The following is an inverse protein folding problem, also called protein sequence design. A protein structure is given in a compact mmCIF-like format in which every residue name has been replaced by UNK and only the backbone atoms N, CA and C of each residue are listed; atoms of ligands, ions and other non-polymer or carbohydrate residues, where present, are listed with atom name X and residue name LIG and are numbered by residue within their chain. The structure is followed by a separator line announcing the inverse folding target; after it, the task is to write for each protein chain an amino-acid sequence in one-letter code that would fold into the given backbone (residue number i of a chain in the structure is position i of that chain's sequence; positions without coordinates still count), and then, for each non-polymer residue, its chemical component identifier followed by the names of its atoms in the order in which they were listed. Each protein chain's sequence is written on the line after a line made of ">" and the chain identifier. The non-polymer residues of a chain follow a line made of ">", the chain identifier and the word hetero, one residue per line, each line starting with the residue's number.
data_IF_657620652774
#
_entry.id   IF_657620652774
#
_cell.length_a   1.000
_cell.length_b   1.000
_cell.length_c   1.000
_cell.angle_alpha   90.00
_cell.angle_beta   90.00
_cell.angle_gamma   90.00
#
_symmetry.space_group_name_H-M   'P 1'
#
loop_
_entity.id
_entity.type
_entity.pdbx_description
1 polymer ?
#
# COMPACT_ATOMS: atom_id res chain seq x y z
N UNK A 1 23.19 37.55 -45.72
CA UNK A 1 22.96 36.91 -44.06
C UNK A 1 21.83 36.41 -44.13
N UNK A 2 21.89 35.04 -43.70
CA UNK A 2 20.26 34.15 -43.73
C UNK A 2 19.64 34.95 -42.73
N UNK A 3 18.39 35.36 -42.88
CA UNK A 3 17.78 35.34 -41.74
C UNK A 3 17.69 34.78 -40.25
N UNK A 4 17.76 35.07 -39.08
CA UNK A 4 16.77 34.16 -37.65
C UNK A 4 15.74 33.47 -38.24
N UNK A 5 15.57 32.69 -38.30
CA UNK A 5 14.17 31.94 -38.47
C UNK A 5 13.73 32.25 -36.55
N UNK A 6 12.91 33.21 -36.79
CA UNK A 6 11.82 33.33 -35.47
C UNK A 6 10.80 32.10 -34.96
N UNK A 7 11.24 31.17 -33.92
CA UNK A 7 10.47 30.37 -33.35
C UNK A 7 9.32 30.86 -33.36
N UNK A 8 7.73 29.80 -34.17
CA UNK A 8 6.64 30.62 -33.80
C UNK A 8 6.04 29.86 -32.53
N UNK A 9 5.37 31.07 -32.17
CA UNK A 9 4.71 30.69 -30.53
C UNK A 9 3.95 29.22 -30.17
N UNK A 10 3.58 28.54 -31.26
CA UNK A 10 3.60 26.99 -31.29
C UNK A 10 4.71 26.27 -31.05
N UNK A 11 6.10 26.68 -31.76
CA UNK A 11 7.53 26.04 -31.12
C UNK A 11 8.20 25.96 -29.69
N UNK A 12 7.79 27.78 -29.22
CA UNK A 12 7.90 27.89 -27.99
C UNK A 12 7.01 26.81 -27.12
N UNK A 13 6.07 26.80 -27.19
CA UNK A 13 4.99 25.88 -26.08
C UNK A 13 5.06 24.47 -26.12
N UNK A 14 5.94 23.90 -27.30
CA UNK A 14 6.00 22.58 -27.43
C UNK A 14 6.55 22.08 -25.91
N UNK A 15 7.51 22.44 -25.18
CA UNK A 15 8.17 22.07 -24.72
C UNK A 15 7.32 22.12 -22.96
N UNK A 16 6.81 23.32 -23.06
CA UNK A 16 5.51 22.92 -21.99
C UNK A 16 4.23 22.38 -21.88
N UNK A 17 3.84 22.12 -23.34
CA UNK A 17 2.99 20.93 -23.60
C UNK A 17 3.28 19.51 -23.48
N UNK A 18 4.49 19.15 -23.50
CA UNK A 18 5.64 18.17 -23.75
C UNK A 18 5.61 17.87 -21.54
N UNK A 19 5.82 18.97 -21.27
CA UNK A 19 5.85 18.63 -19.54
C UNK A 19 4.57 18.52 -18.89
N UNK A 20 3.45 19.13 -19.28
CA UNK A 20 2.02 19.03 -18.94
C UNK A 20 1.72 17.68 -19.37
N UNK A 21 1.75 17.26 -20.29
CA UNK A 21 1.63 15.77 -21.00
C UNK A 21 1.96 14.45 -20.02
N UNK A 22 3.09 14.55 -19.87
CA UNK A 22 3.93 13.83 -18.69
C UNK A 22 3.82 14.31 -17.37
N UNK A 23 3.42 15.35 -16.85
CA UNK A 23 2.64 15.52 -15.71
C UNK A 23 1.32 14.92 -15.29
N UNK A 24 0.13 14.87 -16.81
CA UNK A 24 -0.87 14.16 -16.40
C UNK A 24 -0.59 12.64 -16.79
N UNK A 25 -0.13 12.25 -17.36
CA UNK A 25 0.46 10.23 -17.38
C UNK A 25 0.78 10.11 -16.50
N UNK A 26 1.77 10.78 -15.68
CA UNK A 26 2.20 10.80 -14.16
C UNK A 26 1.07 10.54 -13.18
N UNK A 27 0.26 11.33 -13.47
CA UNK A 27 -0.87 11.56 -12.59
C UNK A 27 -2.32 10.35 -13.10
N UNK A 28 -1.64 9.58 -13.96
CA UNK A 28 -2.69 8.39 -14.28
C UNK A 28 -3.39 8.80 -15.58
N UNK A 29 -3.78 9.86 -16.02
CA UNK A 29 -4.29 10.23 -17.27
C UNK A 29 -3.63 9.67 -18.37
N UNK A 30 -4.43 9.40 -19.49
CA UNK A 30 -3.87 9.11 -20.93
C UNK A 30 -4.03 10.17 -21.82
N UNK A 31 -2.82 10.35 -22.42
CA UNK A 31 -2.98 11.64 -23.89
C UNK A 31 -3.32 9.97 -25.26
N UNK A 32 -4.43 10.92 -25.56
CA UNK A 32 -4.73 10.44 -27.24
C UNK A 32 -4.10 10.65 -28.27
N UNK A 33 -3.90 10.24 -29.12
CA UNK A 33 -2.98 10.32 -30.25
C UNK A 33 -3.68 12.12 -30.70
N UNK A 34 -4.26 12.83 -30.39
CA UNK A 34 -4.70 14.23 -30.94
C UNK A 34 -4.57 15.14 -29.42
N UNK A 35 -3.79 14.69 -28.79
CA UNK A 35 -3.11 15.30 -27.58
C UNK A 35 -4.08 15.53 -26.63
N UNK A 36 -5.50 15.20 -26.66
CA UNK A 36 -6.46 15.06 -25.28
C UNK A 36 -6.26 14.30 -24.57
N UNK A 37 -6.08 15.13 -22.86
CA UNK A 37 -5.87 14.22 -21.76
C UNK A 37 -7.41 14.01 -21.49
N UNK A 38 -7.75 12.62 -21.55
CA UNK A 38 -8.68 11.67 -21.34
C UNK A 38 -8.36 11.86 -19.85
N UNK A 39 -8.80 12.39 -18.79
CA UNK A 39 -8.94 11.51 -17.47
C UNK A 39 -9.39 10.30 -17.65
N UNK A 40 -9.05 9.58 -17.70
CA UNK A 40 -10.17 7.85 -17.89
C UNK A 40 -11.07 8.24 -16.60
N UNK A 41 -11.97 7.91 -16.67
CA UNK A 41 -13.20 7.34 -15.74
C UNK A 41 -12.84 5.82 -14.57
N UNK A 42 -11.06 6.22 -14.37
CA UNK A 42 -10.79 5.26 -13.49
C UNK A 42 -11.10 5.10 -12.23
N UNK A 43 -12.00 5.99 -11.81
CA UNK A 43 -12.32 6.12 -10.58
C UNK A 43 -13.57 4.78 -10.15
N UNK A 44 -13.95 4.01 -11.53
CA UNK A 44 -14.44 2.66 -11.37
C UNK A 44 -13.82 1.49 -11.36
N UNK A 45 -12.41 1.61 -10.90
CA UNK A 45 -11.16 0.49 -11.03
C UNK A 45 -10.50 0.66 -10.09
N UNK A 46 -11.22 0.85 -8.71
CA UNK A 46 -10.80 1.11 -7.06
C UNK A 46 -10.57 2.19 -6.53
N UNK A 47 -9.78 1.89 -5.16
CA UNK A 47 -10.18 3.01 -4.31
C UNK A 47 -9.04 3.71 -4.67
N UNK A 48 -8.58 4.44 -3.91
CA UNK A 48 -7.28 5.21 -3.67
C UNK A 48 -6.74 6.10 -4.41
N UNK A 49 -7.17 6.06 -5.68
CA UNK A 49 -5.90 6.72 -6.70
C UNK A 49 -5.12 7.69 -6.55
N UNK A 50 -6.74 9.22 -5.98
CA UNK A 50 -6.12 10.42 -5.42
C UNK A 50 -5.11 10.34 -4.08
N UNK A 51 -5.29 9.67 -3.31
CA UNK A 51 -4.32 9.11 -2.23
C UNK A 51 -3.17 8.68 -2.38
N UNK A 52 -3.01 7.93 -3.60
CA UNK A 52 -1.68 8.23 -4.19
C UNK A 52 -0.73 9.00 -4.53
N UNK A 53 -1.59 10.19 -5.30
CA UNK A 53 -0.34 11.26 -5.60
C UNK A 53 -0.12 12.10 -4.36
N UNK A 54 -1.25 12.43 -3.40
CA UNK A 54 -0.87 12.78 -2.12
C UNK A 54 0.02 11.94 -0.94
N UNK A 55 -0.15 10.92 -1.06
CA UNK A 55 1.03 9.92 -0.21
C UNK A 55 2.65 10.29 -0.68
N UNK A 56 2.57 9.97 -2.38
CA UNK A 56 3.51 10.42 -2.76
C UNK A 56 4.61 11.66 -2.12
N UNK A 57 3.90 12.67 -2.33
CA UNK A 57 4.36 14.09 -2.01
C UNK A 57 5.10 14.36 -0.47
N UNK A 58 4.32 13.33 0.13
CA UNK A 58 5.35 12.98 1.25
C UNK A 58 6.73 12.45 1.68
N UNK A 59 6.78 11.69 0.58
CA UNK A 59 8.00 11.50 0.12
C UNK A 59 9.15 12.15 -0.13
N UNK A 60 10.62 11.86 0.62
CA UNK A 60 11.60 12.64 0.31
C UNK A 60 12.98 11.72 -0.14
N UNK A 61 13.78 12.27 -0.45
CA UNK A 61 15.42 11.31 -0.57
C UNK A 61 15.28 10.47 0.83
N UNK A 62 15.39 10.91 2.12
CA UNK A 62 15.71 10.75 3.30
C UNK A 62 14.62 9.84 3.90
N UNK A 63 13.51 9.68 3.49
CA UNK A 63 11.96 8.87 3.65
C UNK A 63 12.72 6.99 4.08
N UNK A 64 12.49 6.37 4.75
CA UNK A 64 12.65 5.16 5.66
C UNK A 64 11.82 4.36 4.68
N UNK A 65 13.06 3.03 4.16
CA UNK A 65 12.36 2.30 2.95
C UNK A 65 11.65 1.30 4.18
N UNK A 66 10.38 0.76 3.40
CA UNK A 66 9.35 -0.28 3.32
C UNK A 66 9.00 -1.20 2.02
N UNK A 67 9.65 -2.46 1.90
CA UNK A 67 9.24 -3.35 1.34
C UNK A 67 7.44 -3.60 1.84
N UNK A 68 6.47 -3.55 0.90
CA UNK A 68 5.03 -4.37 0.58
C UNK A 68 5.16 -5.23 -0.39
N UNK A 69 4.95 -6.29 -0.33
CA UNK A 69 4.09 -7.52 -1.32
C UNK A 69 2.57 -7.41 -0.84
N UNK A 70 2.08 -7.69 -2.02
CA UNK A 70 0.73 -7.97 -2.00
C UNK A 70 0.04 -9.07 -2.95
N UNK A 71 -0.76 -10.00 -2.51
CA UNK A 71 -1.67 -10.74 -3.36
C UNK A 71 -2.83 -10.62 -3.17
N UNK A 72 -3.62 -10.59 -3.98
CA UNK A 72 -5.02 -11.21 -4.09
C UNK A 72 -5.74 -12.08 -4.28
N UNK A 73 -6.43 -13.04 -3.48
CA UNK A 73 -6.72 -14.30 -3.69
C UNK A 73 -8.26 -14.26 -3.79
N UNK A 74 -8.72 -14.95 -5.28
CA UNK A 74 -9.89 -15.07 -4.94
C UNK A 74 -10.67 -16.11 -4.30
N UNK A 75 -11.77 -16.61 -3.78
CA UNK A 75 -12.22 -17.17 -3.49
C UNK A 75 -13.22 -18.03 -4.64
N UNK A 76 -12.23 -19.59 -4.34
CA UNK A 76 -12.80 -20.47 -5.41
C UNK A 76 -13.49 -21.70 -4.71
N UNK A 77 -14.00 -22.55 -4.99
CA UNK A 77 -14.15 -23.94 -4.75
C UNK A 77 -13.05 -24.87 -4.39
N UNK A 78 -12.21 -24.61 -5.42
CA UNK A 78 -10.80 -25.38 -5.21
C UNK A 78 -9.80 -24.46 -4.40
N UNK A 79 -9.61 -23.39 -4.03
CA UNK A 79 -8.59 -22.57 -3.24
C UNK A 79 -8.86 -23.38 -1.76
N UNK A 80 -7.72 -23.37 -1.41
CA UNK A 80 -6.94 -24.01 0.44
C UNK A 80 -7.88 -22.88 1.23
N UNK A 81 -8.95 -23.49 2.36
CA UNK A 81 -9.35 -22.83 3.37
C UNK A 81 -8.72 -21.26 4.30
N UNK A 82 -8.88 -20.44 4.26
CA UNK A 82 -8.46 -18.92 4.94
C UNK A 82 -7.95 -19.51 6.10
N UNK A 83 -8.87 -20.15 7.12
CA UNK A 83 -8.70 -20.60 7.83
C UNK A 83 -7.06 -21.58 8.64
N UNK A 84 -6.89 -21.98 6.99
CA UNK A 84 -5.81 -23.43 7.20
C UNK A 84 -4.96 -21.96 7.03
N UNK A 85 -4.74 -20.94 6.60
CA UNK A 85 -3.33 -19.89 6.05
C UNK A 85 -3.54 -19.13 7.02
N UNK A 86 -3.94 -18.87 8.03
CA UNK A 86 -4.31 -17.84 9.47
C UNK A 86 -3.45 -19.47 10.39
N UNK A 87 -3.68 -20.10 10.60
CA UNK A 87 -3.08 -21.09 11.24
C UNK A 87 -1.75 -21.36 10.80
N UNK A 88 -1.60 -21.65 9.54
CA UNK A 88 -0.59 -21.64 9.30
C UNK A 88 0.59 -20.17 9.65
N UNK A 89 0.44 -18.70 9.42
CA UNK A 89 1.10 -17.73 9.75
C UNK A 89 1.01 -17.72 11.13
N UNK A 90 0.15 -18.16 11.95
CA UNK A 90 0.22 -18.73 13.63
C UNK A 90 1.65 -19.28 13.89
N UNK A 91 1.42 -20.44 13.13
CA UNK A 91 2.33 -21.65 13.76
C UNK A 91 4.25 -21.11 13.36
N UNK A 92 4.25 -20.24 12.73
CA UNK A 92 5.10 -19.66 11.86
C UNK A 92 5.51 -18.31 12.62
N UNK A 93 4.99 -18.03 12.79
CA UNK A 93 5.40 -16.85 13.59
C UNK A 93 5.43 -16.62 14.84
N UNK A 94 6.95 -15.72 15.59
CA UNK A 94 7.29 -16.04 16.61
C UNK A 94 7.57 -14.07 17.20
N UNK A 95 6.51 -13.92 18.02
CA UNK A 95 6.81 -12.14 18.73
C UNK A 95 8.28 -12.03 19.20
N UNK A 96 8.65 -10.34 18.98
CA UNK A 96 9.60 -9.79 19.54
C UNK A 96 10.43 -10.43 20.65
N UNK A 97 9.73 -10.67 21.75
CA UNK A 97 9.67 -11.51 23.17
C UNK A 97 9.87 -12.98 22.96
N UNK A 98 9.86 -13.62 21.71
CA UNK A 98 10.25 -15.09 21.69
C UNK A 98 8.77 -16.10 21.86
N UNK A 99 7.89 -15.50 21.64
CA UNK A 99 6.39 -16.09 22.01
C UNK A 99 5.69 -16.66 21.02
N UNK A 100 4.60 -17.62 20.48
CA UNK A 100 3.95 -17.83 19.69
C UNK A 100 3.25 -17.29 19.42
N UNK A 101 2.99 -16.32 17.96
CA UNK A 101 2.80 -15.39 17.56
C UNK A 101 1.26 -16.00 17.74
N UNK A 102 0.20 -14.23 17.95
CA UNK A 102 -1.19 -14.55 17.91
C UNK A 102 -1.57 -13.55 16.78
N UNK A 103 -2.92 -13.94 16.29
CA UNK A 103 -3.49 -12.86 15.28
C UNK A 103 -3.80 -12.05 15.83
N UNK A 104 -3.81 -10.24 15.82
CA UNK A 104 -4.37 -9.54 16.59
C UNK A 104 -5.07 -8.71 15.11
N UNK A 105 -6.29 -7.77 15.37
CA UNK A 105 -7.08 -6.91 14.93
C UNK A 105 -6.63 -5.17 15.35
N UNK A 106 -7.79 -4.44 14.67
CA UNK A 106 -7.54 -3.32 14.70
C UNK A 106 -7.50 -2.56 16.31
N UNK A 107 -8.25 -3.28 16.83
CA UNK A 107 -8.71 -3.30 18.20
C UNK A 107 -8.24 -3.84 19.34
N UNK A 108 -8.38 -5.54 19.22
CA UNK A 108 -7.99 -6.17 19.65
C UNK A 108 -6.27 -6.77 19.63
N UNK A 109 -5.85 -7.66 20.72
CA UNK A 109 -4.65 -7.97 20.71
C UNK A 109 -4.45 -9.96 20.37
N UNK A 110 -5.97 -10.42 20.44
CA UNK A 110 -5.73 -11.07 20.22
C UNK A 110 -7.31 -11.76 19.29
N UNK A 111 -7.28 -11.90 18.15
CA UNK A 111 -7.87 -12.26 17.10
C UNK A 111 -8.59 -13.30 16.75
N UNK A 112 -9.86 -14.15 17.08
CA UNK A 112 -10.24 -15.04 16.64
C UNK A 112 -9.93 -15.73 14.96
N UNK A 113 -9.37 -16.41 14.92
CA UNK A 113 -9.03 -16.64 13.08
C UNK A 113 -10.20 -17.23 12.64
N UNK A 114 -11.13 -18.37 13.54
CA UNK A 114 -12.13 -18.98 12.81
C UNK A 114 -13.23 -17.56 12.41
N UNK A 115 -13.82 -16.79 13.74
CA UNK A 115 -14.84 -15.58 13.34
C UNK A 115 -14.03 -15.19 12.13
N UNK A 116 -12.85 -14.39 11.86
CA UNK A 116 -12.35 -13.90 10.64
C UNK A 116 -12.69 -14.70 9.71
N UNK A 117 -12.10 -16.15 9.26
CA UNK A 117 -12.94 -16.86 8.52
C UNK A 117 -14.09 -17.33 8.01
N UNK A 118 -14.61 -17.35 8.71
CA UNK A 118 -16.38 -17.31 8.68
C UNK A 118 -16.90 -16.31 8.08
N UNK A 119 -16.49 -14.82 8.54
CA UNK A 119 -16.62 -13.51 8.22
C UNK A 119 -16.50 -13.06 6.87
N UNK A 120 -15.40 -13.91 6.30
CA UNK A 120 -14.96 -13.76 4.87
C UNK A 120 -15.39 -15.01 3.87
N UNK A 121 -16.29 -16.16 4.26
CA UNK A 121 -16.60 -17.31 3.93
C UNK A 121 -17.30 -16.60 2.32
N UNK A 122 -18.11 -15.87 2.05
CA UNK A 122 -18.90 -15.30 1.09
C UNK A 122 -18.50 -13.93 0.12
N UNK A 123 -17.06 -13.65 0.95
CA UNK A 123 -16.38 -12.81 -0.35
C UNK A 123 -16.16 -13.31 -1.08
N UNK A 124 -15.84 -12.54 -1.91
CA UNK A 124 -14.99 -12.92 -3.80
C UNK A 124 -13.66 -13.30 -3.85
N UNK A 125 -13.30 -12.45 -2.70
CA UNK A 125 -11.53 -12.09 -2.52
C UNK A 125 -10.93 -11.40 -0.93
N UNK A 126 -10.21 -12.38 -0.64
CA UNK A 126 -9.21 -10.88 0.15
C UNK A 126 -7.65 -10.78 -0.29
N UNK A 127 -7.19 -9.51 0.49
CA UNK A 127 -6.06 -9.18 0.30
C UNK A 127 -4.93 -10.14 1.25
N UNK A 128 -3.90 -10.04 0.69
CA UNK A 128 -2.42 -10.37 1.99
C UNK A 128 -1.60 -9.62 1.68
N UNK A 129 -0.64 -9.24 2.20
CA UNK A 129 0.19 -7.81 2.87
C UNK A 129 1.06 -8.82 3.46
N UNK A 130 2.36 -8.62 3.22
CA UNK A 130 3.47 -8.50 4.00
C UNK A 130 4.34 -6.95 4.09
N UNK A 131 4.34 -6.62 4.65
CA UNK A 131 4.90 -4.78 5.55
C UNK A 131 5.80 -5.68 6.27
N UNK A 132 6.83 -4.84 5.68
CA UNK A 132 8.46 -4.97 6.11
C UNK A 132 9.33 -3.64 5.99
N UNK A 133 9.32 -2.92 7.01
CA UNK A 133 10.10 -1.85 7.19
C UNK A 133 11.50 -1.97 7.59
N UNK A 134 12.62 -1.75 6.61
CA UNK A 134 14.15 -2.00 6.51
C UNK A 134 14.56 -1.56 8.34
N UNK A 135 14.12 -0.82 8.68
CA UNK A 135 14.18 -0.68 10.14
C UNK A 135 13.57 -1.41 11.39
N UNK A 136 12.76 -2.20 10.95
CA UNK A 136 11.65 -3.10 11.94
C UNK A 136 12.38 -3.10 13.20
N UNK A 137 13.61 -3.31 13.16
CA UNK A 137 14.41 -3.75 14.63
C UNK A 137 14.32 -2.52 15.50
N UNK A 138 14.62 -1.48 14.92
CA UNK A 138 13.96 -0.45 15.70
C UNK A 138 13.28 0.38 16.18
N UNK A 139 12.11 -0.26 15.30
CA UNK A 139 10.47 0.46 15.64
C UNK A 139 10.31 -0.12 16.94
N UNK A 140 9.47 0.06 17.97
CA UNK A 140 8.77 0.55 19.14
C UNK A 140 8.08 -1.06 19.01
N UNK A 141 6.92 -1.22 18.06
CA UNK A 141 6.20 -2.16 17.92
C UNK A 141 5.28 -1.95 16.39
N UNK A 142 5.42 -3.17 16.06
CA UNK A 142 4.91 -3.30 14.67
C UNK A 142 3.45 -3.71 14.81
N UNK A 143 2.96 -4.18 15.36
CA UNK A 143 1.50 -4.11 15.95
C UNK A 143 0.45 -2.73 15.60
N UNK A 144 1.19 -1.79 16.78
CA UNK A 144 0.91 -0.77 16.19
C UNK A 144 1.28 0.20 14.97
N UNK A 145 2.34 0.06 14.48
CA UNK A 145 2.75 0.09 13.24
C UNK A 145 1.63 -0.20 12.27
N UNK A 146 1.10 -1.26 12.40
CA UNK A 146 0.31 -1.98 11.27
C UNK A 146 -1.04 -1.55 11.42
N UNK A 147 -1.39 -1.06 12.45
CA UNK A 147 -2.90 -0.23 12.98
C UNK A 147 -3.33 1.06 12.56
N UNK A 148 -1.75 1.45 12.39
CA UNK A 148 -1.45 2.97 12.00
C UNK A 148 -1.42 2.87 10.44
N UNK A 149 -1.25 2.04 9.91
CA UNK A 149 -0.89 2.09 8.66
C UNK A 149 -2.43 1.44 7.71
N UNK A 150 -3.41 0.38 8.63
CA UNK A 150 -4.79 0.64 8.32
C UNK A 150 -5.65 1.45 8.37
N UNK A 151 -5.25 2.05 9.58
CA UNK A 151 -6.10 3.06 9.93
C UNK A 151 -5.66 4.05 8.60
N UNK A 152 -4.95 4.33 8.03
CA UNK A 152 -4.21 5.39 7.02
C UNK A 152 -5.10 4.81 5.66
N UNK A 153 -5.07 3.36 6.03
CA UNK A 153 -5.85 3.06 4.45
C UNK A 153 -7.23 3.16 4.48
N UNK A 154 -7.87 2.97 5.76
CA UNK A 154 -9.33 3.52 5.37
C UNK A 154 -9.46 4.69 5.07
N UNK A 155 -8.93 6.00 5.46
CA UNK A 155 -9.15 7.02 5.04
C UNK A 155 -8.84 7.56 3.59
N UNK A 156 -7.62 6.52 2.98
CA UNK A 156 -7.61 6.87 1.71
C UNK A 156 -8.18 6.63 0.97
N UNK A 157 -8.70 4.89 1.10
CA UNK A 157 -10.17 4.19 0.38
C UNK A 157 -11.48 4.63 1.23
N UNK A 158 -11.83 5.80 1.79
CA UNK A 158 -12.81 5.89 2.24
C UNK A 158 -14.17 4.86 2.41
N UNK A 159 -13.60 3.93 3.23
CA UNK A 159 -14.55 2.78 3.78
C UNK A 159 -13.79 2.31 5.50
N UNK A 160 -14.22 1.85 6.22
CA UNK A 160 -14.13 0.81 7.23
C UNK A 160 -13.29 -0.63 6.78
N UNK A 161 -12.52 -1.05 7.45
CA UNK A 161 -11.01 -2.49 6.87
C UNK A 161 -11.53 -3.45 7.48
N UNK A 162 -12.03 -4.54 7.63
CA UNK A 162 -12.05 -5.74 8.28
C UNK A 162 -10.65 -6.05 7.93
N UNK A 163 -9.75 -6.29 8.48
CA UNK A 163 -8.54 -7.23 8.82
C UNK A 163 -8.05 -7.61 10.14
N UNK A 164 -6.94 -9.05 9.57
CA UNK A 164 -6.07 -8.87 11.15
C UNK A 164 -4.84 -9.32 10.38
N UNK A 165 -4.05 -9.07 11.17
CA UNK A 165 -2.41 -9.18 11.39
C UNK A 165 -1.81 -10.29 12.05
N UNK A 166 -0.78 -10.89 11.96
CA UNK A 166 0.23 -11.48 12.25
C UNK A 166 1.78 -11.04 12.10
N UNK A 167 2.51 -10.60 13.42
CA UNK A 167 4.22 -10.17 13.22
C UNK A 167 4.96 -11.22 13.35
N UNK A 168 5.73 -11.24 12.40
CA UNK A 168 6.87 -12.32 12.45
C UNK A 168 8.61 -11.74 12.95
N UNK A 169 8.84 -11.98 13.88
CA UNK A 169 10.05 -11.28 14.26
C UNK A 169 11.45 -12.67 14.75
N UNK A 170 10.85 -13.63 14.12
CA UNK A 170 12.40 -14.52 13.93
C UNK A 170 12.87 -14.96 12.24
N UNK A 171 13.15 -13.72 11.97
CA UNK A 171 13.70 -13.57 10.66
C UNK A 171 14.10 -12.61 11.07
N UNK A 172 15.63 -12.73 9.56
CA UNK A 172 16.39 -11.25 9.67
C UNK A 172 15.47 -10.09 9.58
N UNK A 173 14.60 -9.91 8.89
CA UNK A 173 13.75 -8.65 8.33
C UNK A 173 12.58 -9.42 9.16
N UNK A 174 12.01 -8.88 10.24
CA UNK A 174 10.73 -8.47 10.93
C UNK A 174 9.69 -7.69 10.28
N UNK A 175 8.36 -8.56 10.13
CA UNK A 175 7.42 -8.24 9.32
C UNK A 175 6.08 -8.49 9.37
N UNK A 176 5.14 -7.77 9.10
CA UNK A 176 3.73 -8.10 9.13
C UNK A 176 3.12 -8.49 8.57
N UNK A 177 2.64 -10.09 8.64
CA UNK A 177 1.37 -10.34 7.60
C UNK A 177 0.04 -9.57 7.94
N UNK A 178 -0.87 -9.05 6.86
CA UNK A 178 -1.81 -8.63 6.87
C UNK A 178 -2.92 -9.23 5.76
N UNK A 179 -4.26 -10.01 6.80
CA UNK A 179 -5.30 -10.53 5.80
C UNK A 179 -6.33 -9.72 5.95
N UNK A 180 -6.52 -8.85 4.99
CA UNK A 180 -7.65 -7.89 4.82
C UNK A 180 -8.39 -8.65 3.61
N UNK A 181 -10.18 -8.72 4.39
CA UNK A 181 -11.10 -8.64 3.70
C UNK A 181 -11.57 -8.09 2.63
N UNK A 182 -12.31 -8.85 1.47
CA UNK A 182 -12.27 -7.87 0.12
C UNK A 182 -14.20 -7.42 0.15
N UNK A 183 -13.86 -7.05 1.44
CA UNK A 183 -15.51 -6.15 1.33
C UNK A 183 -15.10 -4.87 1.98
N UNK A 184 -16.09 -3.75 1.79
CA UNK A 184 -16.20 -2.51 2.47
C UNK A 184 -17.30 -2.43 3.69
N UNK A 185 -16.93 -1.55 4.28
CA UNK A 185 -18.53 -1.50 5.43
C UNK A 185 -19.95 -1.23 4.90
N UNK A 186 -19.90 -0.74 3.93
CA UNK A 186 -21.40 -1.28 3.59
C UNK A 186 -21.78 -2.37 2.58
N UNK A 187 -21.04 -3.38 2.54
CA UNK A 187 -20.93 -4.77 2.12
C UNK A 187 -20.52 -5.42 0.57
N UNK A 188 -19.77 -3.95 -0.11
CA UNK A 188 -19.46 -3.99 -1.22
C UNK A 188 -18.35 -4.50 -1.34
N UNK A 189 -18.07 -5.10 -2.57
CA UNK A 189 -16.80 -5.61 -2.89
C UNK A 189 -15.47 -5.00 -3.60
N UNK A 190 -14.42 -5.05 -1.89
CA UNK A 190 -13.73 -3.81 -2.26
C UNK A 190 -12.65 -4.01 -3.18
N UNK A 191 -12.93 -2.82 -4.70
CA UNK A 191 -11.74 -2.96 -4.96
C UNK A 191 -10.54 -1.90 -4.91
N UNK A 192 -9.32 -1.79 -4.73
CA UNK A 192 -8.28 -1.40 -4.92
C UNK A 192 -7.91 -1.16 -5.79
N UNK A 193 -7.65 0.59 -5.94
CA UNK A 193 -6.76 0.58 -6.93
C UNK A 193 -5.29 -0.03 -7.45
N UNK A 194 -4.64 -0.22 -8.57
CA UNK A 194 -3.49 -0.63 -8.54
C UNK A 194 -2.49 0.10 -7.98
N UNK A 195 -2.51 1.68 -8.40
CA UNK A 195 -1.68 2.55 -7.82
C UNK A 195 -1.53 2.42 -6.59
N UNK A 196 -2.66 2.18 -6.08
CA UNK A 196 -2.78 2.57 -4.47
C UNK A 196 -1.55 1.35 -3.70
N UNK A 197 -2.40 0.07 -4.49
CA UNK A 197 -1.62 -1.14 -4.19
C UNK A 197 0.06 -1.09 -4.20
N UNK A 198 0.75 -0.41 -4.87
CA UNK A 198 1.86 -0.57 -5.97
C UNK A 198 2.65 0.51 -4.90
N UNK A 199 2.13 1.62 -4.85
CA UNK A 199 3.17 3.03 -4.45
C UNK A 199 2.09 3.93 -3.27
N UNK A 200 0.75 3.90 -3.23
CA UNK A 200 0.46 4.67 -2.32
C UNK A 200 0.21 4.29 -0.75
N UNK A 201 0.21 2.63 -0.57
CA UNK A 201 0.05 2.12 0.76
C UNK A 201 1.94 2.04 0.97
N UNK A 202 2.32 1.95 -0.05
CA UNK A 202 3.84 2.13 0.37
C UNK A 202 4.32 3.33 0.60
N UNK A 203 3.58 4.80 -0.01
CA UNK A 203 4.49 6.01 1.12
C UNK A 203 3.41 5.83 1.99
N UNK A 204 2.47 6.29 2.63
CA UNK A 204 2.02 5.80 3.34
C UNK A 204 3.48 5.02 4.85
N UNK A 205 3.14 3.46 4.55
CA UNK A 205 4.10 3.19 5.37
C UNK A 205 5.52 3.46 5.63
N UNK A 206 6.07 3.99 4.73
CA UNK A 206 7.44 4.82 4.76
C UNK A 206 7.15 6.31 5.08
N UNK A 207 5.93 6.72 5.31
CA UNK A 207 5.83 8.32 6.17
C UNK A 207 5.70 7.82 7.65
N UNK A 208 4.78 6.47 7.84
CA UNK A 208 4.57 6.02 8.98
C UNK A 208 6.43 6.17 9.70
N UNK A 209 6.91 5.23 9.70
CA UNK A 209 8.17 4.66 9.60
C UNK A 209 8.92 6.02 9.78
N UNK A 210 9.08 7.01 8.96
CA UNK A 210 9.95 8.00 8.97
C UNK A 210 9.36 8.81 9.81
N UNK A 211 8.35 8.60 10.54
CA UNK A 211 7.84 10.09 11.36
C UNK A 211 8.30 9.29 12.86
N UNK A 212 8.27 8.31 12.78
CA UNK A 212 8.40 7.43 14.15
C UNK A 212 9.96 7.19 14.48
N UNK A 213 11.13 6.65 13.65
CA UNK A 213 12.44 6.87 13.62
C UNK A 213 13.48 7.82 13.13
N UNK A 214 12.82 9.13 12.75
CA UNK A 214 13.43 10.40 11.79
C UNK A 214 14.02 9.65 10.42
N UNK A 215 14.28 11.35 9.95
CA UNK A 215 14.39 10.98 8.32
C UNK A 215 16.36 9.88 8.42
N UNK A 216 16.03 9.17 7.46
CA UNK A 216 17.73 8.53 7.50
C UNK A 216 18.83 9.51 7.30
N UNK A 217 19.68 9.24 8.00
CA UNK A 217 20.96 9.96 7.94
C UNK A 217 21.51 9.97 6.95
N UNK A 218 22.60 11.15 6.23
CA UNK A 218 23.44 10.97 5.56
C UNK A 218 24.19 9.28 5.19
N UNK A 219 24.53 8.97 6.74
CA UNK A 219 25.75 7.82 6.58
C UNK A 219 24.67 6.83 5.89
N UNK A 220 23.31 6.13 6.39
CA UNK A 220 22.12 5.26 6.18
C UNK A 220 22.12 5.31 4.78
N UNK A 221 22.14 6.51 4.33
CA UNK A 221 21.88 7.34 2.73
C UNK A 221 22.90 5.92 1.65
N UNK A 222 24.06 6.29 2.16
CA UNK A 222 25.18 6.14 1.33
C UNK A 222 25.65 4.55 1.43
N UNK A 223 24.86 4.07 2.45
CA UNK A 223 25.40 2.48 2.57
C UNK A 223 24.14 1.55 2.18
N UNK A 224 22.95 2.23 1.35
CA UNK A 224 22.55 1.21 0.47
C UNK A 224 22.98 2.12 -0.73
#
# INVERSE_FOLDING_TARGET
>A
RPGRIRSTRAQQARPFIAQALAAAQRAGGRVSRSGQITTSNRSRFGRGQRATVQANRLLTSRSRNVVIKTRVVRHTAKAAPLSAHLSYLRREGVTRDGEKAQLFGPETGDADPKAFAERTQDDRHHFRFIVSPEDATEMSDLRTYARDLMGQMEKDLGTKLDWVGVDHWNTDNPHVHIILRGRTDDSQDLVISRDYIKEGMRARAQDLVTQELGPRTEHEIRRN
#
